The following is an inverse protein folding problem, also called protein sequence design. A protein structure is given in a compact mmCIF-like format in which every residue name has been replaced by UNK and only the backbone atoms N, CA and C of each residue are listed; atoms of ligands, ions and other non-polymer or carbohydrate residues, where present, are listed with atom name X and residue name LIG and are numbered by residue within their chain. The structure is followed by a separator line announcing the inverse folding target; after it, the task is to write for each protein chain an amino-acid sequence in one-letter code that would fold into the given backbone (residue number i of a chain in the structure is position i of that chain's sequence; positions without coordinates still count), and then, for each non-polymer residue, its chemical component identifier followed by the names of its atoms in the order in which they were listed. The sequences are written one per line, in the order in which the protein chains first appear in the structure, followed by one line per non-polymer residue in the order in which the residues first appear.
data_IF_053091954769
#
_entry.id   IF_053091954769
#
_cell.length_a   1.000
_cell.length_b   1.000
_cell.length_c   1.000
_cell.angle_alpha   90.00
_cell.angle_beta   90.00
_cell.angle_gamma   90.00
#
_symmetry.space_group_name_H-M   'P 1'
#
loop_
_entity.id
_entity.type
_entity.pdbx_description
1 polymer ?
#
# COMPACT_ATOMS: atom_id res chain seq x y z
N UNK A 1 -4.36 19.94 -26.48
CA UNK A 1 -4.20 18.61 -26.83
C UNK A 1 -5.51 18.05 -26.92
N UNK A 2 -6.00 17.21 -27.98
CA UNK A 2 -7.63 16.27 -28.40
C UNK A 2 -7.55 15.65 -27.49
N UNK A 3 -9.02 15.85 -26.83
CA UNK A 3 -9.61 14.78 -25.89
C UNK A 3 -9.26 13.22 -26.33
N UNK A 4 -9.46 13.19 -27.43
CA UNK A 4 -9.19 11.47 -28.09
C UNK A 4 -7.75 10.94 -28.38
N UNK A 5 -6.97 11.58 -28.02
CA UNK A 5 -5.02 11.33 -27.16
C UNK A 5 -5.67 11.13 -25.92
N UNK A 6 -6.32 11.66 -25.33
CA UNK A 6 -6.53 11.36 -23.37
C UNK A 6 -6.85 10.02 -23.43
N UNK A 7 -8.01 9.76 -24.12
CA UNK A 7 -8.75 8.72 -24.07
C UNK A 7 -8.19 7.16 -24.63
N UNK A 8 -7.44 7.42 -26.10
CA UNK A 8 -6.60 6.47 -26.17
C UNK A 8 -5.18 6.37 -25.17
N UNK A 9 -4.50 7.24 -24.75
CA UNK A 9 -3.80 7.10 -23.74
C UNK A 9 -4.24 6.17 -22.12
N UNK A 10 -5.27 6.48 -21.53
CA UNK A 10 -6.21 5.90 -20.76
C UNK A 10 -6.35 4.42 -21.21
N UNK A 11 -6.56 4.03 -22.17
CA UNK A 11 -6.98 2.74 -23.05
C UNK A 11 -5.91 1.85 -22.81
N UNK A 12 -4.77 2.68 -22.85
CA UNK A 12 -3.16 2.24 -23.51
C UNK A 12 -2.69 1.96 -21.85
N UNK A 13 -3.04 2.76 -21.07
CA UNK A 13 -2.42 2.55 -19.84
C UNK A 13 -3.12 1.25 -18.71
N UNK A 14 -4.59 1.19 -19.33
CA UNK A 14 -5.33 0.29 -18.67
C UNK A 14 -5.17 -1.26 -19.41
N UNK A 15 -5.24 -1.10 -20.52
CA UNK A 15 -5.45 -2.99 -21.72
C UNK A 15 -3.76 -2.97 -21.43
N UNK A 16 -3.23 -2.43 -22.03
CA UNK A 16 -1.85 -2.64 -22.65
C UNK A 16 -0.76 -2.38 -21.82
N UNK A 17 -0.65 -1.56 -20.35
CA UNK A 17 -0.11 -2.03 -19.65
C UNK A 17 -0.36 -2.12 -18.90
N UNK A 18 -1.70 -2.86 -18.31
CA UNK A 18 -1.94 -3.73 -17.43
C UNK A 18 -2.25 -2.66 -15.67
N UNK A 19 -2.16 -1.71 -16.14
CA UNK A 19 -1.98 -0.53 -14.72
C UNK A 19 -3.20 -1.12 -13.76
N UNK A 20 -2.94 -0.87 -12.68
CA UNK A 20 -4.12 -0.68 -11.62
C UNK A 20 -4.60 0.75 -11.74
N UNK A 21 -5.90 0.75 -11.00
CA UNK A 21 -6.89 2.08 -11.55
C UNK A 21 -5.90 3.12 -11.01
N UNK A 22 -5.52 3.26 -9.56
CA UNK A 22 -4.63 4.00 -8.60
C UNK A 22 -3.37 4.09 -9.35
N UNK A 23 -2.86 3.56 -10.33
CA UNK A 23 -1.56 3.68 -11.16
C UNK A 23 -2.21 4.40 -12.28
N UNK A 24 -3.08 3.74 -13.22
CA UNK A 24 -3.63 5.00 -14.05
C UNK A 24 -4.05 6.71 -13.56
N UNK A 25 -4.93 6.87 -12.43
CA UNK A 25 -5.28 7.80 -12.00
C UNK A 25 -3.76 9.00 -11.39
N UNK A 26 -2.52 8.22 -11.33
CA UNK A 26 -1.56 8.45 -10.79
C UNK A 26 -1.07 9.30 -11.80
N UNK A 27 -0.59 8.61 -13.23
CA UNK A 27 -0.51 9.18 -14.24
C UNK A 27 -1.09 10.35 -15.12
N UNK A 28 -2.69 9.80 -15.22
CA UNK A 28 -3.43 10.91 -15.43
C UNK A 28 -3.45 12.60 -14.46
N UNK A 29 -3.39 11.88 -13.47
CA UNK A 29 -3.20 13.62 -12.55
C UNK A 29 -1.47 14.29 -13.08
N UNK A 30 -0.74 13.66 -13.33
CA UNK A 30 0.68 13.98 -14.17
C UNK A 30 0.57 14.34 -15.17
N UNK A 31 -0.06 13.61 -15.98
CA UNK A 31 -0.74 14.47 -17.48
C UNK A 31 -0.92 15.79 -17.39
N UNK A 32 -2.08 15.98 -16.26
CA UNK A 32 -2.88 17.08 -16.11
C UNK A 32 -1.68 18.10 -16.07
N UNK A 33 -0.77 17.89 -15.03
CA UNK A 33 0.09 19.05 -14.90
C UNK A 33 0.62 19.54 -15.54
N UNK A 34 1.08 18.62 -17.08
CA UNK A 34 1.79 19.13 -18.10
C UNK A 34 0.63 19.97 -19.07
N UNK A 35 -0.16 19.76 -19.32
CA UNK A 35 -1.71 20.13 -20.11
C UNK A 35 -1.66 21.20 -19.16
N UNK A 36 -2.09 21.54 -17.84
CA UNK A 36 -2.06 22.84 -17.20
C UNK A 36 -1.13 24.00 -17.90
N UNK A 37 0.29 23.53 -17.52
CA UNK A 37 1.44 24.27 -17.88
C UNK A 37 1.47 24.54 -19.26
N UNK A 38 0.99 23.76 -20.02
CA UNK A 38 1.22 24.02 -21.38
C UNK A 38 -0.07 24.90 -21.90
N UNK A 39 -1.53 25.04 -21.55
CA UNK A 39 -2.44 25.84 -21.26
C UNK A 39 -1.83 27.43 -21.01
N UNK A 40 -1.22 27.39 -20.04
CA UNK A 40 -0.51 28.66 -19.47
C UNK A 40 0.74 29.29 -20.36
N UNK A 41 1.27 27.97 -20.75
CA UNK A 41 2.22 29.21 -21.98
C UNK A 41 2.25 28.94 -23.09
N UNK A 42 0.89 28.46 -23.28
CA UNK A 42 0.49 28.65 -25.53
C UNK A 42 0.96 27.24 -26.04
N UNK A 43 1.10 26.48 -25.61
CA UNK A 43 2.04 25.00 -25.98
C UNK A 43 1.16 24.25 -25.98
N UNK A 44 1.31 23.16 -27.31
CA UNK A 44 0.37 21.88 -27.04
C UNK A 44 1.42 21.20 -26.81
N UNK A 45 1.60 19.57 -26.03
CA UNK A 45 2.05 19.02 -24.99
C UNK A 45 1.93 18.04 -26.59
N UNK A 46 1.68 17.76 -27.83
CA UNK A 46 2.28 16.95 -29.07
C UNK A 46 3.10 17.58 -29.93
N UNK A 47 3.58 18.30 -29.26
CA UNK A 47 4.80 19.03 -30.04
C UNK A 47 5.51 20.36 -29.33
N UNK A 48 5.93 19.63 -28.04
CA UNK A 48 6.22 20.13 -27.42
C UNK A 48 7.86 19.68 -27.65
N UNK A 49 8.81 20.46 -27.37
CA UNK A 49 10.39 20.52 -27.52
C UNK A 49 11.20 20.02 -26.74
N UNK A 50 12.27 19.34 -26.75
CA UNK A 50 13.16 18.97 -24.98
C UNK A 50 13.20 19.96 -24.59
N UNK A 51 13.49 21.20 -24.81
CA UNK A 51 13.88 22.53 -24.04
C UNK A 51 12.26 23.02 -23.69
N UNK A 52 11.12 22.68 -24.16
CA UNK A 52 10.07 23.09 -23.07
C UNK A 52 10.23 22.00 -22.19
N UNK A 53 10.02 20.96 -22.26
CA UNK A 53 10.00 19.66 -21.16
C UNK A 53 10.72 20.36 -19.85
N UNK A 54 11.74 20.69 -20.45
CA UNK A 54 12.95 20.82 -19.22
C UNK A 54 12.26 22.16 -18.42
N UNK A 55 12.14 23.28 -19.30
CA UNK A 55 11.10 24.01 -18.37
C UNK A 55 9.81 24.14 -17.62
N UNK A 56 9.17 23.14 -18.30
CA UNK A 56 8.47 22.20 -17.63
C UNK A 56 8.54 21.69 -16.24
N UNK A 57 9.52 20.62 -16.18
CA UNK A 57 10.03 20.29 -15.32
C UNK A 57 11.01 21.06 -13.66
N UNK A 58 11.70 22.09 -14.35
CA UNK A 58 11.84 22.86 -13.76
C UNK A 58 11.20 23.74 -13.24
N UNK A 59 9.99 23.89 -13.53
CA UNK A 59 9.07 25.02 -12.98
C UNK A 59 8.29 24.16 -12.15
N UNK A 60 7.78 23.00 -12.45
CA UNK A 60 7.00 21.91 -11.63
C UNK A 60 7.61 21.85 -9.97
N UNK A 61 8.90 21.42 -10.46
CA UNK A 61 10.19 20.75 -9.45
C UNK A 61 10.49 22.39 -8.37
N UNK A 62 10.19 23.28 -8.80
CA UNK A 62 10.79 24.27 -7.75
C UNK A 62 9.43 25.24 -6.77
N UNK A 63 8.35 25.26 -7.91
CA UNK A 63 7.10 26.15 -7.35
C UNK A 63 6.57 24.90 -6.36
N UNK A 64 6.67 23.80 -6.26
CA UNK A 64 5.48 23.08 -5.47
C UNK A 64 6.71 22.66 -4.39
N UNK A 65 8.01 22.78 -4.05
CA UNK A 65 8.65 21.96 -2.68
C UNK A 65 8.70 20.59 -3.25
N UNK A 66 8.51 19.84 -4.36
CA UNK A 66 7.66 18.27 -4.57
C UNK A 66 9.27 17.62 -4.24
N UNK A 67 9.28 16.75 -3.56
CA UNK A 67 10.20 15.80 -2.81
C UNK A 67 10.18 14.62 -4.25
N UNK A 68 11.68 14.56 -3.93
CA UNK A 68 12.39 13.51 -5.13
C UNK A 68 11.60 12.37 -5.77
N UNK A 69 10.69 11.50 -4.98
CA UNK A 69 9.50 10.38 -5.08
C UNK A 69 8.68 11.16 -6.22
N UNK A 70 7.82 12.11 -5.88
CA UNK A 70 7.00 13.00 -6.54
C UNK A 70 7.53 13.27 -7.99
N UNK A 71 9.12 14.12 -7.97
CA UNK A 71 9.50 14.48 -9.16
C UNK A 71 9.69 13.48 -10.20
N UNK A 72 10.09 12.25 -9.98
CA UNK A 72 10.50 11.00 -10.53
C UNK A 72 8.92 10.10 -10.84
N UNK A 73 8.15 10.46 -9.84
CA UNK A 73 6.76 9.75 -10.63
C UNK A 73 6.10 10.60 -11.71
N UNK A 74 6.22 11.90 -11.28
CA UNK A 74 6.35 13.06 -12.69
C UNK A 74 6.38 12.85 -14.06
N UNK A 75 8.08 12.50 -14.00
CA UNK A 75 8.55 12.03 -14.90
C UNK A 75 8.34 10.58 -15.67
N UNK A 76 8.09 9.88 -15.23
CA UNK A 76 8.05 8.48 -15.31
C UNK A 76 6.41 8.45 -16.15
N UNK A 77 5.57 9.14 -15.43
CA UNK A 77 4.33 9.51 -16.00
C UNK A 77 4.23 10.80 -17.53
N UNK A 78 5.42 12.03 -17.55
CA UNK A 78 5.69 12.25 -18.93
C UNK A 78 6.18 11.28 -19.60
N UNK A 79 7.28 10.58 -19.58
CA UNK A 79 8.18 9.34 -20.29
C UNK A 79 7.04 8.21 -20.85
N UNK A 80 5.58 7.80 -20.09
CA UNK A 80 5.01 7.10 -20.80
C UNK A 80 3.82 7.15 -21.64
N UNK A 81 3.86 9.16 -21.08
CA UNK A 81 2.73 9.61 -22.38
C UNK A 81 3.85 9.86 -24.00
N UNK A 82 4.92 10.61 -23.20
CA UNK A 82 5.76 10.40 -24.96
C UNK A 82 6.16 9.12 -25.51
N UNK A 83 6.04 7.67 -24.89
CA UNK A 83 6.38 6.99 -25.33
C UNK A 83 4.88 6.32 -26.40
N UNK A 84 3.84 6.24 -25.42
CA UNK A 84 2.71 6.37 -26.27
C UNK A 84 2.47 7.00 -27.51
N UNK A 85 2.58 8.11 -27.42
CA UNK A 85 2.74 8.91 -28.67
C UNK A 85 3.29 8.36 -29.75
N UNK A 86 4.65 8.15 -29.15
CA UNK A 86 5.40 7.74 -30.43
C UNK A 86 4.98 6.14 -31.17
N UNK A 87 4.65 5.99 -30.16
CA UNK A 87 4.05 3.71 -30.71
C UNK A 87 2.94 4.27 -31.30
N UNK A 88 2.18 4.86 -31.14
CA UNK A 88 1.37 5.37 -31.54
C UNK A 88 1.84 6.39 -33.09
N UNK A 89 2.08 6.80 -33.83
CA UNK A 89 2.43 7.42 -34.63
C UNK A 89 2.04 9.26 -34.56
N UNK A 90 1.86 9.56 -33.56
CA UNK A 90 1.56 11.03 -32.93
C UNK A 90 2.31 12.15 -33.29
N UNK A 91 3.53 11.18 -32.77
CA UNK A 91 4.83 11.98 -33.09
C UNK A 91 6.25 11.39 -33.94
N UNK A 92 7.39 12.12 -34.59
CA UNK A 92 8.09 11.01 -34.93
C UNK A 92 9.67 11.10 -33.84
N UNK A 93 9.43 11.62 -33.25
CA UNK A 93 10.93 11.24 -32.17
C UNK A 93 9.86 12.04 -30.26
N UNK A 94 10.52 11.32 -29.46
CA UNK A 94 10.28 11.19 -28.51
C UNK A 94 11.23 12.17 -27.64
N UNK A 95 10.65 13.32 -26.95
CA UNK A 95 11.15 14.99 -26.64
C UNK A 95 11.64 14.83 -25.17
N UNK A 96 10.91 13.62 -24.71
CA UNK A 96 11.49 12.93 -23.32
C UNK A 96 12.89 12.21 -22.81
N UNK A 97 13.12 11.50 -24.40
CA UNK A 97 13.95 10.54 -24.02
C UNK A 97 15.36 10.92 -23.19
N UNK A 98 15.63 12.20 -23.32
CA UNK A 98 17.01 12.87 -22.53
C UNK A 98 16.50 13.47 -21.02
N UNK A 99 15.52 13.11 -20.58
CA UNK A 99 15.11 14.11 -19.34
C UNK A 99 15.71 13.04 -18.34
N UNK A 100 16.39 13.55 -17.41
CA UNK A 100 17.15 12.81 -16.50
C UNK A 100 16.33 12.26 -15.45
N UNK A 101 16.36 10.84 -14.89
CA UNK A 101 15.39 10.67 -13.55
C UNK A 101 15.91 11.72 -12.50
N UNK A 102 15.78 11.98 -11.35
CA UNK A 102 16.46 12.61 -10.03
C UNK A 102 17.09 11.13 -9.39
N UNK A 103 18.10 11.85 -8.92
CA UNK A 103 18.88 10.29 -7.60
C UNK A 103 17.94 10.66 -6.94
N UNK A 104 17.41 9.17 -6.68
CA UNK A 104 16.75 8.87 -5.55
C UNK A 104 17.68 8.97 -4.05
N UNK A 105 18.19 9.09 -3.56
CA UNK A 105 18.14 8.48 -2.02
C UNK A 105 17.48 7.08 -1.57
N UNK A 106 18.50 6.24 -1.51
CA UNK A 106 18.33 4.88 -0.94
C UNK A 106 17.84 5.04 0.86
N UNK A 107 16.84 5.88 1.04
CA UNK A 107 16.74 5.49 2.58
C UNK A 107 16.39 3.72 3.06
N UNK A 108 17.23 3.81 4.33
CA UNK A 108 17.04 2.62 4.96
C UNK A 108 15.94 2.48 5.58
N UNK A 109 15.15 1.40 5.16
CA UNK A 109 13.24 1.16 5.56
C UNK A 109 13.89 0.94 7.44
N UNK A 110 12.87 1.80 7.43
CA UNK A 110 12.31 1.99 8.98
C UNK A 110 11.68 0.52 9.63
N UNK A 111 12.21 -0.02 10.81
CA UNK A 111 11.97 -1.03 11.26
C UNK A 111 12.03 -0.94 13.24
N UNK A 112 10.39 -1.29 13.26
CA UNK A 112 10.46 -1.31 15.01
C UNK A 112 11.32 -2.38 15.47
N UNK A 113 11.25 -1.97 16.78
CA UNK A 113 11.65 -3.43 17.54
C UNK A 113 10.31 -4.14 17.96
N UNK A 114 10.75 -5.45 18.36
CA UNK A 114 9.57 -5.86 19.19
C UNK A 114 9.12 -5.70 20.79
N UNK A 115 10.06 -4.75 21.46
CA UNK A 115 9.77 -3.48 22.10
C UNK A 115 8.58 -2.70 22.14
N UNK A 116 9.15 -1.89 20.94
CA UNK A 116 9.10 -0.59 20.34
C UNK A 116 7.06 -1.09 19.86
N UNK A 117 7.00 -2.53 19.47
CA UNK A 117 5.76 -2.39 19.18
C UNK A 117 4.93 -3.34 20.35
N UNK A 118 4.85 -3.76 21.13
CA UNK A 118 5.22 -3.69 22.44
C UNK A 118 4.83 -2.51 23.30
N UNK A 119 5.45 -1.92 23.04
CA UNK A 119 5.03 -0.23 23.58
C UNK A 119 3.89 0.24 23.16
N UNK A 120 3.82 -0.08 21.55
CA UNK A 120 2.63 0.62 21.18
C UNK A 120 1.35 0.04 21.37
N UNK A 121 1.25 -1.36 21.70
CA UNK A 121 0.24 -1.91 21.84
C UNK A 121 -0.17 -1.49 23.70
N UNK A 122 0.50 -1.62 24.50
CA UNK A 122 0.67 -1.17 25.81
C UNK A 122 0.13 0.68 25.95
N UNK A 123 0.46 0.92 24.96
CA UNK A 123 -0.17 2.63 24.98
C UNK A 123 -1.39 2.68 24.45
N UNK A 124 -2.07 1.56 24.24
CA UNK A 124 -3.81 1.47 24.02
C UNK A 124 -4.22 1.89 25.35
N UNK A 125 -5.31 2.46 25.11
CA UNK A 125 -6.26 3.18 26.14
C UNK A 125 -7.26 1.66 26.12
N UNK A 126 -7.57 0.90 26.66
CA UNK A 126 -8.62 0.07 26.43
C UNK A 126 -9.95 0.16 27.13
N UNK A 127 -10.54 1.41 27.66
CA UNK A 127 -11.07 2.20 28.49
C UNK A 127 -11.84 2.59 27.40
N UNK A 128 -11.48 3.18 26.51
CA UNK A 128 -11.45 3.68 25.45
C UNK A 128 -12.67 3.07 24.06
N UNK A 129 -13.69 3.59 23.86
CA UNK A 129 -14.79 2.30 23.13
C UNK A 129 -14.08 2.12 21.51
N UNK A 130 -12.54 2.85 21.24
CA UNK A 130 -11.97 1.85 20.15
C UNK A 130 -10.97 1.58 20.32
N UNK A 131 -10.59 1.38 22.05
CA UNK A 131 -9.64 0.66 22.59
C UNK A 131 -9.31 -0.52 21.57
N UNK A 132 -9.86 -1.27 22.20
CA UNK A 132 -10.48 -2.78 21.90
C UNK A 132 -10.03 -3.25 20.19
N UNK A 133 -10.64 -2.20 19.43
CA UNK A 133 -10.59 -2.20 18.03
C UNK A 133 -9.37 -1.58 17.47
N UNK A 134 -8.55 -0.57 17.66
CA UNK A 134 -7.23 -0.25 17.44
C UNK A 134 -6.02 -1.22 18.59
N UNK A 135 -6.16 -2.57 19.09
CA UNK A 135 -5.58 -3.36 19.29
C UNK A 135 -5.67 -4.64 18.45
N UNK A 136 -6.52 -4.80 18.19
CA UNK A 136 -6.92 -5.97 17.36
C UNK A 136 -6.43 -5.83 15.67
N UNK A 137 -6.22 -4.24 15.27
CA UNK A 137 -5.87 -3.09 14.31
C UNK A 137 -4.10 -3.56 14.09
N UNK A 138 -3.44 -3.27 15.42
CA UNK A 138 -2.19 -3.33 15.29
C UNK A 138 -1.52 -4.66 14.98
N UNK A 139 -2.51 -6.01 16.08
CA UNK A 139 -2.14 -7.38 15.94
C UNK A 139 -1.80 -8.15 14.71
N UNK A 140 -3.54 -7.33 14.01
CA UNK A 140 -3.58 -8.09 12.61
C UNK A 140 -2.47 -7.30 11.83
N UNK A 141 -1.90 -6.32 11.69
CA UNK A 141 -0.81 -5.44 10.92
C UNK A 141 0.37 -6.05 10.76
N UNK A 142 0.63 -6.25 12.26
CA UNK A 142 1.77 -7.06 12.41
C UNK A 142 1.68 -8.46 12.61
N UNK A 143 1.00 -8.96 13.22
CA UNK A 143 0.98 -10.25 13.07
C UNK A 143 0.35 -11.24 11.95
N UNK A 144 -0.20 -10.32 10.63
CA UNK A 144 -0.50 -10.65 9.27
C UNK A 144 0.66 -10.37 8.71
N UNK A 145 0.85 -9.08 8.59
CA UNK A 145 1.73 -8.59 7.63
C UNK A 145 1.01 -8.09 6.76
N UNK A 146 -0.33 -7.52 7.02
CA UNK A 146 -1.38 -6.87 6.03
C UNK A 146 -0.77 -5.65 5.92
N UNK A 147 -1.43 -5.43 3.94
CA UNK A 147 -1.46 -4.11 3.75
C UNK A 147 -2.67 -3.08 3.87
N UNK A 148 -2.28 -1.87 4.07
CA UNK A 148 -3.64 -0.94 4.87
C UNK A 148 -4.67 -1.01 4.01
N UNK A 149 -4.61 -1.26 3.28
CA UNK A 149 -5.92 -1.31 1.99
C UNK A 149 -6.86 -2.56 2.32
N UNK A 150 -5.65 -3.60 2.34
CA UNK A 150 -6.26 -5.07 2.79
C UNK A 150 -7.13 -5.29 4.00
N UNK A 151 -6.32 -4.87 5.22
CA UNK A 151 -6.91 -4.20 6.39
C UNK A 151 -7.98 -3.79 6.21
N UNK A 152 -8.24 -2.30 5.76
CA UNK A 152 -9.56 -1.40 5.93
C UNK A 152 -10.29 -2.53 4.72
N UNK A 153 -10.67 -2.80 3.92
CA UNK A 153 -11.26 -3.97 3.14
C UNK A 153 -11.36 -4.84 3.95
N UNK A 154 -11.13 -6.06 4.56
CA UNK A 154 -11.02 -6.72 5.26
C UNK A 154 -12.69 -7.10 5.53
N UNK A 155 -13.44 -8.31 5.12
CA UNK A 155 -14.78 -8.66 5.41
C UNK A 155 -14.82 -9.83 6.10
N UNK A 156 -15.84 -9.73 7.34
CA UNK A 156 -15.71 -10.40 8.30
C UNK A 156 -16.63 -12.41 7.32
N UNK A 157 -16.91 -12.05 6.28
CA UNK A 157 -17.23 -13.17 4.95
C UNK A 157 -16.31 -13.76 4.68
N UNK A 158 -14.74 -13.24 4.75
CA UNK A 158 -13.59 -14.00 4.39
C UNK A 158 -12.57 -14.04 5.63
N UNK A 159 -12.86 -14.07 6.58
CA UNK A 159 -12.35 -14.84 8.09
C UNK A 159 -13.00 -15.73 7.83
N UNK A 160 -11.86 -16.91 8.65
CA UNK A 160 -12.00 -18.29 8.85
C UNK A 160 -11.25 -18.61 10.11
N UNK A 161 -12.05 -17.63 10.64
CA UNK A 161 -11.09 -18.04 12.09
C UNK A 161 -11.21 -19.54 12.94
N UNK A 162 -11.80 -20.13 12.48
CA UNK A 162 -11.56 -21.62 12.76
C UNK A 162 -10.57 -22.41 12.32
N UNK A 163 -10.34 -22.27 10.93
CA UNK A 163 -9.17 -22.58 10.52
C UNK A 163 -8.00 -21.59 10.45
N UNK A 164 -7.94 -20.74 11.60
CA UNK A 164 -7.12 -19.85 11.98
C UNK A 164 -6.13 -18.68 10.58
N UNK A 165 -7.24 -18.56 9.41
CA UNK A 165 -6.54 -18.00 8.25
C UNK A 165 -7.88 -17.13 7.68
N UNK A 166 -7.66 -16.26 6.58
CA UNK A 166 -8.55 -14.90 6.21
C UNK A 166 -8.17 -15.03 4.82
N UNK A 167 -9.00 -14.66 3.76
CA UNK A 167 -9.06 -14.66 2.61
C UNK A 167 -8.21 -12.84 1.88
N UNK A 168 -7.45 -12.76 1.68
CA UNK A 168 -7.18 -11.34 1.01
C UNK A 168 -6.86 -10.84 -0.23
N UNK A 169 -7.33 -10.07 -0.51
CA UNK A 169 -7.75 -9.62 -2.14
C UNK A 169 -6.75 -9.12 -2.04
N UNK A 170 -5.56 -8.87 -3.18
CA UNK A 170 -4.61 -8.49 -3.82
C UNK A 170 -4.66 -7.64 -4.75
N UNK A 171 -3.88 -7.04 -5.50
CA UNK A 171 -3.85 -6.23 -6.89
C UNK A 171 -4.13 -7.03 -8.07
N UNK A 172 -5.36 -6.81 -8.79
CA UNK A 172 -6.09 -7.13 -9.50
C UNK A 172 -6.84 -8.17 -9.41
N UNK A 173 -7.31 -8.50 -8.35
CA UNK A 173 -8.29 -9.26 -7.53
C UNK A 173 -8.04 -10.61 -7.62
N UNK A 174 -6.68 -10.35 -7.34
CA UNK A 174 -5.85 -11.74 -7.49
C UNK A 174 -5.92 -12.26 -5.45
N UNK A 175 -6.61 -13.60 -4.88
CA UNK A 175 -6.73 -13.85 -3.35
C UNK A 175 -5.73 -14.42 -3.19
N UNK A 176 -5.11 -14.28 -1.77
CA UNK A 176 -4.60 -14.99 -1.10
C UNK A 176 -4.76 -15.63 0.05
N UNK A 177 -4.38 -16.97 0.92
CA UNK A 177 -4.75 -17.17 2.25
C UNK A 177 -4.09 -16.48 2.67
N UNK A 178 -3.63 -16.05 4.00
CA UNK A 178 -3.02 -15.22 5.18
C UNK A 178 -3.55 -15.85 6.54
N UNK A 179 -2.38 -16.56 7.27
CA UNK A 179 -2.63 -17.33 8.73
C UNK A 179 -3.11 -15.91 9.71
N UNK A 180 -3.85 -15.98 10.52
CA UNK A 180 -4.26 -15.61 11.69
C UNK A 180 -3.10 -15.90 12.89
N UNK A 181 -2.60 -15.19 13.65
CA UNK A 181 -1.70 -15.52 14.48
C UNK A 181 -2.59 -15.69 16.12
N UNK A 182 -2.17 -16.52 16.93
CA UNK A 182 -3.24 -16.62 17.92
C UNK A 182 -3.98 -15.21 18.63
N UNK A 183 -2.25 -14.42 18.60
CA UNK A 183 -3.00 -13.22 19.65
C UNK A 183 -3.55 -12.36 18.85
N UNK A 184 -3.79 -12.00 17.51
CA UNK A 184 -4.72 -11.55 16.31
C UNK A 184 -6.10 -12.21 16.64
N UNK A 185 -5.91 -13.41 16.55
CA UNK A 185 -7.57 -13.72 16.73
C UNK A 185 -7.95 -14.02 17.74
N UNK A 186 -7.38 -13.63 19.04
CA UNK A 186 -7.90 -13.51 19.98
C UNK A 186 -8.28 -11.91 20.58
N UNK A 187 -7.58 -10.87 20.00
CA UNK A 187 -7.63 -9.84 20.25
C UNK A 187 -9.00 -9.29 19.09
N UNK A 188 -9.17 -9.95 17.92
CA UNK A 188 -10.17 -9.66 16.79
C UNK A 188 -11.20 -10.36 17.83
N UNK A 189 -11.51 -11.28 17.99
CA UNK A 189 -12.44 -11.63 19.10
C UNK A 189 -13.46 -10.89 19.80
N UNK A 190 -12.38 -10.13 20.67
CA UNK A 190 -12.44 -9.26 21.87
C UNK A 190 -13.32 -8.10 20.99
N UNK A 191 -13.02 -7.67 19.89
CA UNK A 191 -13.01 -6.80 19.11
C UNK A 191 -14.80 -6.65 18.44
N UNK A 192 -14.93 -8.03 18.42
CA UNK A 192 -16.42 -8.68 17.63
C UNK A 192 -17.63 -8.01 18.75
N UNK A 193 -17.06 -8.72 20.02
CA UNK A 193 -17.62 -8.30 21.66
C UNK A 193 -18.63 -6.66 21.39
N UNK A 194 -17.45 -6.20 20.91
CA UNK A 194 -17.25 -4.53 21.11
C UNK A 194 -18.23 -4.34 20.16
N UNK A 195 -17.56 -4.44 18.46
CA UNK A 195 -18.70 -4.32 17.41
C UNK A 195 -20.15 -4.49 17.32
N UNK A 196 -20.50 -5.43 18.10
CA UNK A 196 -21.92 -5.80 18.54
C UNK A 196 -22.47 -4.31 18.79
N UNK A 197 -21.82 -3.89 19.57
CA UNK A 197 -22.70 -2.65 20.19
C UNK A 197 -22.95 -1.09 19.86
N UNK A 198 -21.99 -1.63 18.25
CA UNK A 198 -22.35 -0.18 17.21
C UNK A 198 -23.53 -0.12 16.81
N UNK A 199 -24.10 1.00 16.09
CA UNK A 199 -24.89 1.10 15.17
C UNK A 199 -24.07 0.90 13.66
N UNK A 200 -24.36 0.20 13.15
CA UNK A 200 -23.21 -0.19 12.00
C UNK A 200 -24.59 0.30 10.23
N UNK A 201 -23.86 1.53 9.58
CA UNK A 201 -24.81 1.77 8.66
C UNK A 201 -24.73 0.77 7.62
N UNK A 202 -25.91 0.75 6.88
CA UNK A 202 -26.32 0.01 5.67
C UNK A 202 -25.66 -0.35 4.36
N UNK A 203 -25.34 -1.48 4.51
CA UNK A 203 -24.13 -2.00 3.38
C UNK A 203 -22.89 -1.62 3.84
N UNK A 204 -22.40 -1.73 5.60
CA UNK A 204 -21.39 -1.83 6.75
C UNK A 204 -20.79 -3.04 6.98
N UNK A 205 -21.58 -4.15 7.28
CA UNK A 205 -22.19 -5.06 7.99
C UNK A 205 -20.95 -6.16 7.90
N UNK A 206 -20.51 -6.30 6.74
CA UNK A 206 -19.63 -7.25 6.33
C UNK A 206 -18.07 -6.73 6.38
N UNK A 207 -17.78 -5.36 6.71
CA UNK A 207 -16.88 -4.55 7.09
C UNK A 207 -16.43 -5.31 8.40
N UNK A 208 -14.87 -6.08 8.51
CA UNK A 208 -14.48 -5.91 9.95
C UNK A 208 -13.78 -5.03 11.10
N UNK A 209 -13.71 -4.04 10.26
CA UNK A 209 -13.46 -2.64 11.46
C UNK A 209 -14.03 -1.48 10.67
N UNK A 210 -14.95 -0.99 11.87
CA UNK A 210 -15.45 -0.22 11.43
C UNK A 210 -14.80 1.38 12.60
N UNK A 211 -15.89 2.72 12.24
CA UNK A 211 -15.22 3.07 13.03
C UNK A 211 -16.22 3.84 13.82
N UNK A 212 -16.75 4.74 14.94
CA UNK A 212 -17.26 4.86 15.89
C UNK A 212 -18.78 5.28 15.40
N UNK A 213 -19.01 5.82 14.21
CA UNK A 213 -20.11 5.96 13.00
C UNK A 213 -20.57 4.89 12.45
N UNK A 214 -19.90 3.74 12.22
CA UNK A 214 -20.74 2.22 11.90
C UNK A 214 -20.04 2.04 10.80
N UNK A 215 -18.94 3.17 10.00
CA UNK A 215 -18.31 3.19 8.87
C UNK A 215 -17.41 1.75 8.69
N UNK A 216 -16.39 1.93 7.11
CA UNK A 216 -15.89 1.46 7.38
C UNK A 216 -14.98 1.84 7.17
N UNK A 217 -13.36 1.83 7.93
CA UNK A 217 -12.41 2.76 8.00
C UNK A 217 -11.54 3.19 7.21
N UNK A 218 -11.30 4.42 7.30
CA UNK A 218 -10.26 4.74 5.97
C UNK A 218 -8.90 4.39 5.87
N UNK A 219 -7.94 4.18 5.12
CA UNK A 219 -6.46 3.81 5.48
C UNK A 219 -6.19 5.55 6.25
N UNK A 220 -6.43 6.55 5.69
CA UNK A 220 -6.10 7.86 6.77
C UNK A 220 -6.23 7.77 8.03
N UNK A 221 -7.26 7.11 8.56
CA UNK A 221 -7.61 6.61 9.86
C UNK A 221 -6.59 5.88 10.86
N UNK A 222 -6.23 4.84 9.67
CA UNK A 222 -5.08 3.95 10.55
C UNK A 222 -4.12 4.75 10.40
N UNK A 223 -3.87 5.41 9.60
CA UNK A 223 -2.15 6.32 9.65
C UNK A 223 -2.47 7.45 11.10
N UNK A 224 -3.52 7.98 11.37
CA UNK A 224 -3.35 8.80 12.12
C UNK A 224 -3.56 7.95 14.14
N UNK A 225 -4.07 6.72 13.59
CA UNK A 225 -3.98 5.46 15.09
C UNK A 225 -2.58 5.34 15.12
N UNK A 226 -1.86 4.85 14.09
CA UNK A 226 -0.37 4.76 14.69
C UNK A 226 0.61 5.90 14.81
N UNK A 227 -0.12 6.70 14.20
CA UNK A 227 0.70 7.97 14.80
C UNK A 227 0.81 8.19 16.24
N UNK A 228 -0.65 8.54 16.70
CA UNK A 228 -0.99 8.61 17.94
C UNK A 228 -0.49 7.71 18.37
N UNK A 229 -0.23 6.52 18.48
CA UNK A 229 0.32 5.04 19.63
C UNK A 229 1.84 5.49 19.49
N UNK A 230 2.34 5.62 18.89
CA UNK A 230 3.86 6.10 18.66
C UNK A 230 4.20 7.02 19.48
N UNK A 231 3.41 8.03 19.20
CA UNK A 231 3.41 9.75 20.08
C UNK A 231 3.68 9.10 21.44
N UNK A 232 2.46 8.54 21.97
CA UNK A 232 2.04 8.01 23.62
C UNK A 232 2.69 6.88 23.64
N UNK A 233 3.72 6.08 23.17
CA UNK A 233 4.61 5.30 23.42
C UNK A 233 5.98 5.90 23.19
N UNK A 234 6.19 7.05 23.27
CA UNK A 234 7.35 8.24 22.86
C UNK A 234 8.60 7.21 21.75
N UNK A 235 7.74 6.65 20.44
CA UNK A 235 8.59 6.27 19.75
C UNK A 235 8.88 7.63 19.00
N UNK A 236 10.39 8.01 18.58
CA UNK A 236 10.86 8.78 17.64
C UNK A 236 10.63 8.76 16.54
N UNK A 237 10.40 7.59 16.04
CA UNK A 237 10.35 7.05 14.45
C UNK A 237 9.43 7.67 13.71
N UNK A 238 9.34 7.68 12.54
CA UNK A 238 8.32 8.05 11.35
C UNK A 238 7.40 6.88 11.06
N UNK A 239 6.27 6.20 11.47
CA UNK A 239 6.07 5.05 11.28
C UNK A 239 4.43 4.86 10.55
N UNK A 240 4.42 3.99 9.55
CA UNK A 240 3.14 3.96 8.36
C UNK A 240 2.52 2.52 8.72
N UNK A 241 2.03 2.23 8.18
CA UNK A 241 1.58 0.81 8.10
C UNK A 241 2.25 -0.09 7.17
N UNK A 242 3.05 0.29 6.12
CA UNK A 242 4.15 -0.44 5.86
C UNK A 242 5.08 -1.00 6.65
N UNK A 243 5.49 0.45 7.60
CA UNK A 243 6.71 -0.13 8.46
C UNK A 243 6.19 -1.38 9.47
N UNK A 244 5.23 -1.24 9.85
CA UNK A 244 4.71 -2.77 10.59
C UNK A 244 4.72 -4.02 10.08
N UNK A 245 4.57 -4.11 8.62
CA UNK A 245 4.51 -4.87 7.39
C UNK A 245 5.75 -5.45 7.27
N UNK A 246 6.46 -4.36 7.14
CA UNK A 246 8.14 -4.12 6.91
C UNK A 246 8.81 -4.64 8.25
N UNK A 247 8.60 -4.50 9.08
CA UNK A 247 8.72 -5.22 10.76
C UNK A 247 8.68 -6.62 11.18
N UNK A 248 7.57 -6.83 10.57
CA UNK A 248 7.00 -8.28 10.55
C UNK A 248 7.90 -9.04 9.60
N UNK A 249 7.77 -8.74 8.30
CA UNK A 249 8.70 -9.79 7.16
C UNK A 249 10.55 -9.87 7.86
N UNK A 250 10.96 -8.57 8.67
CA UNK A 250 12.07 -8.54 8.80
C UNK A 250 12.17 -9.46 9.91
N UNK A 251 11.51 -9.72 11.16
CA UNK A 251 11.51 -10.46 12.16
C UNK A 251 11.00 -11.73 11.93
N UNK A 252 10.13 -12.04 10.79
CA UNK A 252 10.19 -13.79 10.47
C UNK A 252 11.49 -13.90 9.66
N UNK A 253 12.07 -13.34 9.30
CA UNK A 253 13.58 -13.63 8.35
C UNK A 253 14.58 -13.51 8.90
N UNK A 254 14.84 -12.84 10.58
CA UNK A 254 15.83 -12.57 11.49
C UNK A 254 15.41 -13.78 12.37
N UNK A 255 14.44 -14.28 12.12
CA UNK A 255 13.88 -15.48 13.18
C UNK A 255 14.37 -16.92 12.50
N UNK A 256 14.67 -16.74 11.24
CA UNK A 256 15.37 -18.06 10.47
C UNK A 256 14.32 -18.43 9.47
N UNK A 257 12.75 -17.55 8.98
CA UNK A 257 12.16 -18.32 7.95
C UNK A 257 12.45 -18.11 6.85
N UNK A 258 12.19 -18.90 6.20
CA UNK A 258 12.80 -19.00 4.75
C UNK A 258 11.76 -17.97 3.63
N UNK A 259 12.89 -17.16 3.12
CA UNK A 259 12.29 -16.07 2.07
C UNK A 259 11.19 -16.13 1.31
N UNK A 260 11.16 -17.17 0.54
CA UNK A 260 9.96 -17.52 0.09
C UNK A 260 8.80 -17.31 0.77
N UNK A 261 8.43 -18.21 1.60
CA UNK A 261 7.26 -18.43 2.55
C UNK A 261 7.04 -16.67 3.03
N UNK A 262 8.04 -15.66 3.54
CA UNK A 262 7.96 -14.40 3.68
C UNK A 262 7.12 -13.68 2.28
N UNK A 263 7.60 -13.91 1.06
CA UNK A 263 7.38 -13.28 0.06
C UNK A 263 5.94 -13.64 -0.21
N UNK A 264 5.20 -14.79 0.11
CA UNK A 264 4.08 -15.79 0.03
C UNK A 264 3.12 -14.58 1.03
N UNK A 265 3.26 -14.76 2.29
CA UNK A 265 2.66 -14.35 3.08
C UNK A 265 2.69 -12.63 2.87
N UNK A 266 3.26 -12.50 2.30
CA UNK A 266 3.67 -10.54 1.92
C UNK A 266 2.29 -10.26 0.74
N UNK A 267 2.66 -11.57 -0.23
CA UNK A 267 2.02 -11.61 -1.54
C UNK A 267 2.69 -10.32 -2.52
N UNK A 268 3.68 -10.61 -2.53
CA UNK A 268 4.90 -10.29 -3.65
C UNK A 268 4.85 -11.11 -4.95
N UNK A 269 4.70 -9.95 -6.38
CA UNK A 269 4.22 -10.40 -7.53
C UNK A 269 5.72 -10.50 -8.08
N UNK A 270 6.48 -10.05 -7.66
CA UNK A 270 7.77 -10.11 -8.50
C UNK A 270 9.22 -11.27 -8.52
N UNK A 271 8.12 -12.74 -8.92
CA UNK A 271 8.84 -13.88 -8.81
C UNK A 271 8.93 -13.80 -10.35
N UNK A 272 10.33 -13.86 -11.27
CA UNK A 272 10.28 -14.18 -12.80
C UNK A 272 10.25 -15.86 -12.76
N UNK A 273 9.45 -16.47 -12.02
CA UNK A 273 9.44 -17.73 -12.39
C UNK A 273 7.96 -18.60 -11.91
N UNK A 274 6.56 -18.78 -12.71
CA UNK A 274 5.47 -18.78 -12.65
C UNK A 274 5.51 -20.39 -12.49
N UNK A 275 6.81 -21.41 -12.59
CA UNK A 275 6.65 -22.57 -12.58
C UNK A 275 6.94 -23.18 -11.32
N UNK A 276 7.26 -22.70 -10.00
CA UNK A 276 7.32 -23.01 -9.07
C UNK A 276 6.88 -23.09 -7.60
N UNK A 277 5.40 -22.78 -7.97
CA UNK A 277 4.85 -22.05 -7.36
C UNK A 277 3.44 -23.06 -6.52
N UNK A 278 4.02 -24.81 -6.70
CA UNK A 278 3.01 -25.59 -6.69
C UNK A 278 3.20 -26.33 -5.20
N UNK A 279 3.42 -25.90 -4.23
CA UNK A 279 3.95 -26.69 -3.16
C UNK A 279 3.98 -25.94 -1.53
N UNK A 280 3.61 -24.74 -1.47
CA UNK A 280 3.75 -23.99 -0.19
C UNK A 280 2.29 -23.86 0.41
N UNK A 281 2.09 -25.02 1.46
CA UNK A 281 0.39 -25.20 1.82
C UNK A 281 0.48 -24.03 2.52
N UNK A 282 -0.89 -23.64 2.75
CA UNK A 282 -1.22 -22.70 4.36
C UNK A 282 -0.89 -23.59 5.16
N UNK A 283 -0.91 -24.80 6.06
CA UNK A 283 -0.02 -25.25 6.83
C UNK A 283 0.95 -24.95 7.02
N UNK A 284 2.10 -24.63 6.00
CA UNK A 284 3.29 -24.12 5.73
C UNK A 284 3.58 -22.59 6.91
N UNK A 285 2.65 -21.90 5.84
CA UNK A 285 2.46 -20.50 5.86
C UNK A 285 2.65 -20.43 7.62
N UNK A 286 1.60 -21.26 7.93
CA UNK A 286 0.94 -21.18 9.39
C UNK A 286 1.92 -21.04 10.49
N UNK A 287 2.64 -22.80 9.85
CA UNK A 287 4.04 -23.23 11.02
C UNK A 287 5.29 -22.37 11.00
N UNK A 288 5.26 -21.81 9.90
CA UNK A 288 5.70 -20.08 9.96
C UNK A 288 5.80 -19.42 10.78
N UNK A 289 4.34 -18.68 10.70
CA UNK A 289 4.25 -17.52 11.12
C UNK A 289 4.38 -17.77 12.93
N UNK A 290 3.82 -19.21 13.07
CA UNK A 290 3.86 -19.79 14.44
C UNK A 290 5.28 -19.81 15.21
N UNK A 291 5.93 -20.23 14.24
CA UNK A 291 7.72 -21.09 14.73
C UNK A 291 8.67 -19.73 14.83
N UNK A 292 8.15 -18.40 13.77
CA UNK A 292 9.14 -17.51 13.38
C UNK A 292 8.98 -16.02 14.05
N UNK A 293 7.75 -15.76 14.40
CA UNK A 293 7.08 -14.65 14.83
C UNK A 293 7.17 -14.49 16.31
N UNK A 294 7.93 -13.07 16.27
CA UNK A 294 8.43 -12.73 18.10
C UNK A 294 6.90 -13.00 19.24
N UNK A 295 5.39 -12.80 18.55
CA UNK A 295 4.34 -12.74 19.29
C UNK A 295 4.58 -14.23 20.28
N UNK A 296 4.74 -14.94 19.13
CA UNK A 296 5.16 -16.44 19.37
C UNK A 296 5.96 -17.59 20.60
N UNK A 297 6.32 -16.58 20.50
CA UNK A 297 8.15 -16.85 20.86
C UNK A 297 8.26 -16.41 22.45
N UNK A 298 7.25 -15.60 23.23
CA UNK A 298 6.98 -15.20 24.49
C UNK A 298 6.31 -15.69 25.05
N UNK A 299 7.17 -17.48 25.60
CA UNK A 299 6.90 -18.49 26.86
C UNK A 299 7.82 -17.71 27.51
#
# INVERSE_FOLDING_TARGET
MKDAILRAYHTYLKLEKSLSDNSVAAYEQDLQKLRNYCEAHGLDPVTMSFDDLQAFVYDTFCEAGTNTRTQARILSGVHSFYKFLLYNHYIDADPSELLQMPKMDRRIPVVLSVEEIDAMIHAIDLSLPEGQRNRAIIEMLYGSGLRVSELVGLKLSNMYLNDDYMLIEGKGSKQRLVPISPEAKEQFGLWMEDRCHLTIQPGQEDYAFLNRRGHQLTRAMIFTILRRLCQKAGIQKTISPHTLRHSFATHLLQNGADLRIIQQLLGHEDITTTEIYTHVSVQDLRAAVLKYHPANQKQ
#
